data_IF_540621309359
#
_entry.id   IF_540621309359
#
_cell.length_a   1.000
_cell.length_b   1.000
_cell.length_c   1.000
_cell.angle_alpha   90.00
_cell.angle_beta   90.00
_cell.angle_gamma   90.00
#
_symmetry.space_group_name_H-M   'P 1'
#
loop_
_entity.id
_entity.type
_entity.pdbx_description
1 polymer ?
#
# COMPACT_ATOMS: atom_id res chain seq x y z
N UNK A 1 12.91 -14.28 13.63
CA UNK A 1 13.54 -15.30 13.06
C UNK A 1 12.13 -15.82 12.93
N UNK A 2 11.47 -17.06 12.10
CA UNK A 2 10.52 -17.71 11.03
C UNK A 2 10.69 -18.87 11.73
N UNK A 3 9.54 -19.38 12.49
CA UNK A 3 9.64 -20.43 13.20
C UNK A 3 8.86 -21.48 12.10
N UNK A 4 9.11 -22.76 11.60
CA UNK A 4 8.89 -23.74 11.36
C UNK A 4 7.59 -25.31 11.71
N UNK A 5 7.22 -25.43 11.14
CA UNK A 5 6.11 -26.96 12.24
C UNK A 5 6.66 -27.73 11.79
N UNK A 6 7.57 -28.24 11.55
CA UNK A 6 8.61 -29.44 11.42
C UNK A 6 7.87 -30.84 11.95
N UNK A 7 6.36 -31.34 11.60
CA UNK A 7 6.00 -32.26 11.82
C UNK A 7 4.28 -31.78 12.82
N UNK A 8 4.86 -30.66 13.73
CA UNK A 8 3.62 -29.91 14.81
C UNK A 8 2.58 -30.11 14.55
N UNK A 9 1.60 -29.67 15.32
CA UNK A 9 0.08 -29.13 14.95
C UNK A 9 0.80 -27.53 15.32
N UNK A 10 0.32 -26.69 14.40
CA UNK A 10 0.77 -25.58 14.55
C UNK A 10 -0.39 -24.44 15.23
N UNK A 11 -1.32 -24.69 14.42
CA UNK A 11 -2.79 -23.33 15.43
C UNK A 11 -3.08 -24.41 16.16
N UNK A 12 -3.85 -24.07 17.31
CA UNK A 12 -4.25 -24.52 18.43
C UNK A 12 -3.01 -26.02 19.29
N UNK A 13 -1.67 -25.66 18.73
CA UNK A 13 -0.63 -26.66 19.86
C UNK A 13 0.71 -25.52 19.84
N UNK A 14 1.24 -25.09 19.20
CA UNK A 14 2.53 -24.36 18.85
C UNK A 14 2.22 -22.83 18.79
N UNK A 15 0.85 -22.48 18.36
CA UNK A 15 0.47 -21.59 18.61
C UNK A 15 -1.10 -21.59 19.48
N UNK A 16 -1.46 -21.67 20.58
CA UNK A 16 -2.57 -21.88 21.20
C UNK A 16 -3.38 -20.95 20.44
N UNK A 17 -4.60 -21.08 20.18
CA UNK A 17 -5.57 -20.59 19.44
C UNK A 17 -6.25 -19.19 20.78
N UNK A 18 -6.61 -18.20 20.76
CA UNK A 18 -7.09 -17.32 21.78
C UNK A 18 -5.62 -16.42 22.44
N UNK A 19 -4.64 -17.22 22.50
CA UNK A 19 -3.45 -16.67 23.11
C UNK A 19 -2.90 -15.59 22.54
N UNK A 20 -2.15 -14.49 22.93
CA UNK A 20 -1.18 -13.98 22.18
C UNK A 20 -0.01 -14.16 21.93
N UNK A 21 0.34 -14.14 20.87
CA UNK A 21 1.86 -14.75 20.01
C UNK A 21 2.46 -13.63 19.52
N UNK A 22 3.38 -13.57 19.75
CA UNK A 22 4.91 -12.86 19.52
C UNK A 22 5.05 -12.58 17.67
N UNK A 23 4.22 -13.11 17.01
CA UNK A 23 4.09 -13.31 16.04
C UNK A 23 5.57 -13.62 14.98
N UNK A 24 6.39 -14.48 15.62
CA UNK A 24 7.17 -15.32 15.56
C UNK A 24 7.85 -16.14 16.12
N UNK A 25 9.53 -16.22 16.16
CA UNK A 25 10.13 -16.68 16.91
C UNK A 25 11.07 -16.10 17.90
N UNK A 26 11.49 -16.34 19.31
CA UNK A 26 12.52 -15.11 19.83
C UNK A 26 12.07 -14.02 20.21
N UNK A 27 12.46 -13.39 19.83
CA UNK A 27 11.95 -11.69 19.85
C UNK A 27 10.63 -11.50 19.06
N UNK A 28 9.93 -10.66 19.59
CA UNK A 28 8.66 -9.78 18.61
C UNK A 28 9.17 -9.50 17.34
N UNK A 29 8.19 -9.73 16.32
CA UNK A 29 8.53 -9.34 14.68
C UNK A 29 7.78 -8.03 15.20
N UNK A 30 9.36 -6.51 14.07
CA UNK A 30 8.90 -5.20 14.37
C UNK A 30 8.70 -4.81 12.86
N UNK A 31 7.61 -3.91 12.73
CA UNK A 31 7.17 -3.43 11.94
C UNK A 31 7.61 -1.62 11.54
N UNK A 32 8.11 -1.06 11.04
CA UNK A 32 8.22 0.13 10.82
C UNK A 32 7.49 1.20 9.47
N UNK A 33 6.70 1.93 9.37
CA UNK A 33 6.75 3.07 8.74
C UNK A 33 7.23 4.18 9.03
N UNK A 34 7.51 4.75 8.16
CA UNK A 34 8.19 6.14 7.83
C UNK A 34 7.24 7.01 7.69
N UNK A 35 5.93 7.06 7.03
CA UNK A 35 5.13 7.83 7.51
C UNK A 35 3.14 7.35 7.77
N UNK A 36 2.50 7.72 8.18
CA UNK A 36 1.36 7.78 8.52
C UNK A 36 0.72 7.12 7.34
N UNK A 37 -0.45 5.65 8.11
CA UNK A 37 -1.11 4.76 7.45
C UNK A 37 -2.38 4.25 7.84
N UNK A 38 -3.01 3.93 7.13
CA UNK A 38 -4.76 3.30 7.03
C UNK A 38 -4.66 1.53 7.21
N UNK A 39 -4.81 1.20 8.06
CA UNK A 39 -5.24 -0.39 8.15
C UNK A 39 -6.31 -0.55 8.54
N UNK A 40 -6.74 -1.58 7.71
CA UNK A 40 -8.43 -1.73 7.27
C UNK A 40 -9.19 -0.79 7.74
N UNK A 41 -8.76 0.60 7.39
CA UNK A 41 -9.05 2.10 7.54
C UNK A 41 -8.98 2.77 8.30
N UNK A 42 -8.39 1.97 9.85
CA UNK A 42 -8.42 2.97 11.24
C UNK A 42 -6.40 3.74 10.97
N UNK A 43 -6.82 4.36 11.15
CA UNK A 43 -5.13 5.23 11.36
C UNK A 43 -4.24 5.00 12.21
N UNK A 44 -2.95 4.22 11.18
CA UNK A 44 -1.62 4.01 12.44
C UNK A 44 -0.63 5.15 12.51
N UNK A 45 0.11 5.75 13.03
CA UNK A 45 0.89 6.91 12.94
C UNK A 45 2.21 6.45 12.67
N UNK A 46 3.39 7.41 11.74
CA UNK A 46 4.44 6.80 11.49
C UNK A 46 4.89 6.30 13.05
N UNK A 47 6.00 5.32 13.11
CA UNK A 47 6.46 4.81 14.09
C UNK A 47 7.01 3.30 13.66
N UNK A 48 7.47 3.07 14.83
CA UNK A 48 8.17 1.25 14.80
C UNK A 48 7.01 0.36 15.95
N UNK A 49 6.42 -0.43 15.85
CA UNK A 49 5.91 -1.10 16.55
C UNK A 49 6.20 -3.04 16.45
N UNK A 50 6.17 -3.39 17.49
CA UNK A 50 5.79 -4.76 17.85
C UNK A 50 4.68 -5.64 17.25
N UNK A 51 5.05 -6.58 16.55
CA UNK A 51 3.82 -7.07 15.79
C UNK A 51 3.60 -8.14 17.05
N UNK A 52 1.70 -8.35 17.51
CA UNK A 52 1.46 -9.44 18.09
C UNK A 52 0.31 -9.87 17.38
N UNK A 53 -0.32 -11.36 17.76
CA UNK A 53 -1.60 -11.59 16.91
C UNK A 53 -2.31 -12.44 18.32
N UNK A 54 -3.55 -12.58 18.04
CA UNK A 54 -3.94 -13.82 18.84
C UNK A 54 -4.86 -14.67 17.39
N UNK A 55 -4.19 -15.90 17.25
CA UNK A 55 -5.14 -16.23 16.44
C UNK A 55 -5.92 -17.31 16.80
N UNK A 56 -7.22 -17.04 16.14
CA UNK A 56 -8.16 -18.21 16.38
C UNK A 56 -8.60 -19.18 14.94
N UNK A 57 -9.81 -19.52 15.09
CA UNK A 57 -9.74 -20.69 13.55
C UNK A 57 -10.09 -19.67 12.24
N UNK A 58 -11.17 -18.70 12.37
CA UNK A 58 -11.39 -17.95 11.64
C UNK A 58 -11.40 -16.59 11.39
N UNK A 59 -10.67 -16.30 12.20
CA UNK A 59 -9.68 -14.87 12.43
C UNK A 59 -8.75 -14.64 13.14
N UNK A 60 -8.30 -13.51 13.38
CA UNK A 60 -6.72 -13.27 13.88
C UNK A 60 -7.29 -11.66 14.30
N UNK A 61 -6.62 -11.47 15.57
CA UNK A 61 -6.44 -10.20 16.32
C UNK A 61 -4.98 -9.81 15.82
N UNK A 62 -4.88 -8.73 15.51
CA UNK A 62 -3.58 -8.22 14.75
C UNK A 62 -3.18 -6.92 15.69
N UNK A 63 -2.08 -6.70 16.53
CA UNK A 63 -1.81 -5.94 17.45
C UNK A 63 -0.75 -5.44 17.13
N UNK A 64 -0.40 -3.73 17.36
CA UNK A 64 0.36 -2.87 16.70
C UNK A 64 0.18 -2.11 17.97
N UNK A 65 1.68 -2.86 18.47
CA UNK A 65 2.06 -2.47 20.14
C UNK A 65 3.25 -1.82 20.42
N UNK A 66 3.21 -0.66 21.29
CA UNK A 66 4.15 0.54 21.04
C UNK A 66 5.79 0.11 22.18
N UNK A 67 5.54 -0.86 22.69
CA UNK A 67 6.45 -1.34 23.65
C UNK A 67 7.57 -2.23 23.22
N UNK A 68 8.91 -2.22 22.73
CA UNK A 68 9.21 -2.95 21.25
C UNK A 68 10.67 -3.40 22.10
N UNK A 69 10.37 -3.46 23.50
CA UNK A 69 11.56 -4.23 24.86
C UNK A 69 10.72 -5.62 24.73
N UNK A 70 9.09 -5.72 25.50
CA UNK A 70 8.56 -6.73 25.72
C UNK A 70 8.78 -8.17 25.18
N UNK A 71 9.06 -8.30 24.10
CA UNK A 71 9.60 -9.15 23.43
C UNK A 71 8.95 -10.40 23.03
N UNK A 72 8.90 -12.09 23.34
CA UNK A 72 8.69 -13.00 23.69
C UNK A 72 7.61 -13.41 24.47
N UNK A 73 8.65 -13.16 25.93
CA UNK A 73 6.94 -12.90 27.22
C UNK A 73 6.23 -12.18 27.34
N UNK A 74 5.17 -12.94 26.78
CA UNK A 74 3.89 -11.83 26.77
C UNK A 74 3.12 -12.19 28.28
N UNK A 75 3.26 -12.82 28.85
CA UNK A 75 3.45 -12.37 30.47
C UNK A 75 3.27 -10.93 30.98
N UNK A 76 4.07 -10.06 30.70
CA UNK A 76 4.15 -8.72 30.64
C UNK A 76 3.19 -7.36 29.92
N UNK A 77 2.95 -8.47 28.93
CA UNK A 77 1.77 -7.63 27.93
C UNK A 77 0.70 -6.75 28.82
N UNK A 78 0.41 -5.54 28.42
CA UNK A 78 -0.60 -4.25 28.69
C UNK A 78 -1.21 -3.84 27.45
N UNK A 79 -2.08 -3.91 27.80
CA UNK A 79 -3.27 -3.94 26.92
C UNK A 79 -3.11 -2.05 27.17
N UNK A 80 -2.39 -1.35 27.09
CA UNK A 80 -2.70 0.26 26.92
C UNK A 80 -1.39 0.58 26.34
N UNK A 81 -0.63 -0.52 26.26
CA UNK A 81 0.41 -0.30 25.50
C UNK A 81 0.08 -0.75 23.68
N UNK A 82 -1.34 -1.26 23.30
CA UNK A 82 -2.14 -1.73 21.86
C UNK A 82 -2.04 -0.20 21.36
N UNK A 83 -1.54 0.22 20.11
CA UNK A 83 -1.59 1.29 19.48
C UNK A 83 -2.90 1.30 18.37
N UNK A 84 -2.77 -0.01 17.79
CA UNK A 84 -4.23 -0.53 16.87
C UNK A 84 -4.15 -2.14 17.01
N UNK A 85 -5.58 -2.05 17.21
CA UNK A 85 -5.88 -3.78 16.85
C UNK A 85 -7.03 -3.95 16.01
N UNK A 86 -6.56 -4.74 14.93
CA UNK A 86 -7.00 -4.76 13.83
C UNK A 86 -7.92 -6.53 14.17
N UNK A 87 -9.15 -7.23 13.63
CA UNK A 87 -9.27 -8.22 13.35
C UNK A 87 -9.80 -8.64 11.79
N UNK A 88 -8.63 -9.66 11.38
CA UNK A 88 -8.30 -10.10 9.82
C UNK A 88 -9.38 -11.57 9.95
N UNK A 89 -10.01 -11.72 8.93
CA UNK A 89 -10.41 -12.95 8.42
C UNK A 89 -9.04 -14.10 8.28
N UNK A 90 -8.91 -15.38 8.56
CA UNK A 90 -8.22 -16.05 8.86
C UNK A 90 -9.29 -16.99 7.13
N UNK A 91 -8.14 -17.09 6.37
CA UNK A 91 -8.43 -17.93 5.36
C UNK A 91 -7.95 -19.24 4.63
N UNK A 92 -8.49 -20.18 4.24
CA UNK A 92 -7.88 -21.56 4.17
C UNK A 92 -6.67 -21.10 2.68
N UNK A 93 -5.80 -21.85 3.23
CA UNK A 93 -4.51 -21.50 1.80
C UNK A 93 -4.33 -22.70 1.08
N UNK A 94 -4.30 -22.39 -0.06
CA UNK A 94 -3.79 -23.77 -1.21
C UNK A 94 -3.11 -25.07 -0.80
N UNK A 95 -1.87 -24.25 -0.37
CA UNK A 95 -0.32 -24.17 -0.41
C UNK A 95 -0.46 -24.93 0.86
N UNK A 96 0.57 -25.94 1.37
CA UNK A 96 0.90 -26.25 3.09
C UNK A 96 2.06 -25.38 2.96
N UNK A 97 2.39 -24.20 4.15
CA UNK A 97 3.27 -23.53 4.04
C UNK A 97 4.57 -24.29 5.37
N UNK A 98 5.57 -24.55 5.52
CA UNK A 98 6.41 -24.80 6.15
C UNK A 98 6.69 -24.21 7.26
N UNK A 99 7.40 -22.99 6.42
CA UNK A 99 7.89 -22.00 7.89
C UNK A 99 6.87 -20.90 7.46
N UNK A 100 6.87 -20.27 8.75
CA UNK A 100 5.88 -18.97 8.94
C UNK A 100 6.51 -17.90 8.09
N UNK A 101 5.52 -17.33 7.51
CA UNK A 101 6.15 -16.64 6.06
C UNK A 101 5.15 -15.16 6.46
N UNK A 102 5.71 -13.55 6.48
CA UNK A 102 5.34 -12.64 6.26
C UNK A 102 5.58 -11.98 4.96
N UNK A 103 4.80 -11.40 4.15
CA UNK A 103 4.95 -10.83 2.78
C UNK A 103 3.81 -9.75 2.74
N UNK A 104 4.60 -8.84 2.09
CA UNK A 104 4.17 -8.08 1.04
C UNK A 104 4.04 -8.31 0.03
N UNK A 105 2.18 -8.31 -0.78
CA UNK A 105 1.73 -8.44 -1.43
C UNK A 105 0.41 -7.12 -2.37
N UNK A 106 0.00 -7.77 -3.34
CA UNK A 106 -0.89 -6.64 -3.84
C UNK A 106 -0.35 -5.33 -3.80
N UNK A 107 1.03 -4.79 -3.90
CA UNK A 107 1.23 -3.78 -4.10
C UNK A 107 0.71 -2.79 -5.19
N UNK A 108 0.57 -1.37 -4.89
CA UNK A 108 -0.08 -0.69 -5.87
C UNK A 108 0.87 0.76 -5.30
N UNK A 109 0.93 1.88 -5.89
CA UNK A 109 1.01 3.31 -5.48
C UNK A 109 0.97 3.25 -4.57
N UNK A 110 -0.27 3.32 -3.86
CA UNK A 110 -0.75 3.65 -2.24
C UNK A 110 -1.15 2.55 -1.30
N UNK A 111 -0.85 1.70 -1.54
CA UNK A 111 -1.36 0.20 -0.95
C UNK A 111 -0.54 -1.08 -1.45
N UNK A 112 -0.86 -1.58 -0.01
CA UNK A 112 -0.28 -3.16 -0.12
C UNK A 112 -0.87 -4.15 0.86
N UNK A 113 -1.35 -5.60 0.74
CA UNK A 113 -1.18 -6.32 1.69
C UNK A 113 -0.33 -6.71 2.48
N UNK A 114 -0.07 -6.69 4.10
CA UNK A 114 0.39 -7.57 4.87
C UNK A 114 0.09 -8.81 5.07
N UNK A 115 0.62 -10.21 4.71
CA UNK A 115 0.27 -11.31 4.57
C UNK A 115 1.08 -12.02 5.76
N UNK A 116 -0.10 -13.01 6.44
CA UNK A 116 0.91 -13.84 7.21
C UNK A 116 0.38 -15.20 6.99
N UNK A 117 1.53 -16.42 6.24
CA UNK A 117 1.16 -17.55 5.96
C UNK A 117 1.60 -18.24 6.85
N UNK A 118 0.96 -19.43 7.32
CA UNK A 118 2.06 -20.80 7.78
C UNK A 118 0.94 -22.28 7.68
N UNK A 119 1.00 -23.35 7.44
CA UNK A 119 0.61 -24.23 7.18
C UNK A 119 -0.56 -24.20 6.43
N UNK A 120 -1.79 -24.22 6.03
CA UNK A 120 -3.01 -24.12 5.34
C UNK A 120 -3.81 -22.77 5.48
N UNK A 121 -3.32 -21.86 6.17
CA UNK A 121 -3.96 -20.24 6.54
C UNK A 121 -3.18 -19.72 6.51
N UNK A 122 -3.90 -18.08 5.65
CA UNK A 122 -3.55 -16.97 5.13
C UNK A 122 -4.43 -16.35 5.95
N UNK A 123 -3.96 -14.59 6.38
CA UNK A 123 -4.37 -14.07 6.71
C UNK A 123 -3.85 -12.78 6.30
N UNK A 124 -4.83 -11.97 5.71
CA UNK A 124 -4.55 -10.64 4.67
C UNK A 124 -4.61 -9.45 5.37
N UNK A 125 -4.22 -8.76 5.40
CA UNK A 125 -3.97 -7.44 6.15
C UNK A 125 -3.43 -6.08 5.33
N UNK A 126 -5.30 -5.09 4.77
CA UNK A 126 -5.02 -3.87 3.72
C UNK A 126 -4.05 -2.85 4.42
N UNK A 127 -3.22 -2.71 3.83
CA UNK A 127 -2.46 -0.94 4.00
C UNK A 127 -2.80 0.09 3.25
N UNK A 128 -2.97 1.32 3.75
CA UNK A 128 -2.73 2.11 2.89
C UNK A 128 -2.25 3.47 3.02
N UNK A 129 -1.39 3.81 2.49
CA UNK A 129 -0.61 4.98 2.69
C UNK A 129 -1.45 5.93 2.25
N UNK A 130 -1.58 7.29 3.06
CA UNK A 130 -2.18 8.94 2.52
C UNK A 130 -1.20 9.58 1.95
N UNK A 131 -0.59 9.45 1.18
CA UNK A 131 0.42 9.91 0.45
C UNK A 131 -0.19 10.72 -0.59
N UNK A 132 -1.18 10.96 -0.79
CA UNK A 132 -2.17 12.10 -1.35
C UNK A 132 -1.71 13.53 -1.47
N UNK A 133 -2.08 14.26 -0.28
CA UNK A 133 -1.65 15.68 0.15
C UNK A 133 -0.09 15.85 0.12
N UNK A 134 0.62 14.74 0.40
CA UNK A 134 1.85 15.14 -0.04
C UNK A 134 2.34 15.41 -1.05
N UNK A 135 1.82 14.49 -2.36
CA UNK A 135 2.40 14.26 -3.92
C UNK A 135 1.97 15.76 -4.04
N UNK A 136 0.38 16.28 -3.65
CA UNK A 136 -0.05 17.61 -4.25
C UNK A 136 0.57 18.62 -4.12
N UNK A 137 0.99 18.77 -2.30
CA UNK A 137 2.10 19.81 -2.20
C UNK A 137 3.51 19.83 -2.81
N UNK A 138 3.85 18.47 -2.98
CA UNK A 138 5.03 18.76 -4.41
C UNK A 138 4.82 18.96 -5.14
N UNK A 139 3.82 18.51 -6.21
CA UNK A 139 3.50 19.40 -6.83
C UNK A 139 3.31 20.57 -7.07
N UNK A 140 2.21 21.29 -6.57
CA UNK A 140 1.90 22.80 -6.19
C UNK A 140 3.56 23.07 -5.87
N UNK A 141 4.37 22.79 -5.44
CA UNK A 141 5.87 23.39 -4.82
C UNK A 141 6.74 23.44 -6.40
N UNK A 142 6.46 22.41 -6.61
CA UNK A 142 7.52 21.95 -8.04
C UNK A 142 7.06 22.81 -9.31
N UNK A 143 5.71 22.95 -9.50
CA UNK A 143 5.27 23.89 -10.60
C UNK A 143 5.04 25.59 -9.93
N UNK A 144 5.53 25.65 -8.68
CA UNK A 144 5.56 27.17 -8.80
C UNK A 144 7.15 27.69 -8.94
N UNK A 145 8.40 27.10 -8.49
CA UNK A 145 9.41 26.89 -8.71
C UNK A 145 10.12 27.05 -10.18
N UNK A 146 9.69 25.50 -10.49
CA UNK A 146 10.45 25.41 -12.19
C UNK A 146 9.03 25.16 -13.45
N UNK A 147 8.48 24.37 -13.42
CA UNK A 147 7.20 24.27 -14.45
C UNK A 147 8.13 23.29 -14.96
N UNK A 148 8.30 22.30 -14.91
CA UNK A 148 8.92 21.10 -15.73
C UNK A 148 8.22 20.07 -15.47
N UNK A 149 7.83 19.71 -14.12
CA UNK A 149 7.20 18.30 -13.72
C UNK A 149 5.65 18.43 -14.66
N UNK A 150 5.02 18.98 -15.13
CA UNK A 150 3.80 19.43 -15.88
C UNK A 150 3.37 18.11 -15.88
N UNK A 151 4.10 17.36 -17.37
CA UNK A 151 3.60 15.84 -17.42
C UNK A 151 3.44 15.09 -16.27
N UNK A 152 4.15 14.54 -15.56
CA UNK A 152 4.17 13.91 -14.24
C UNK A 152 2.97 14.12 -13.05
N UNK A 153 2.62 15.70 -13.38
CA UNK A 153 1.48 16.40 -12.84
C UNK A 153 0.24 16.33 -13.28
N UNK A 154 0.24 16.25 -14.16
CA UNK A 154 -0.88 16.10 -15.14
C UNK A 154 -1.85 14.85 -15.45
N UNK A 155 -0.45 13.81 -15.26
CA UNK A 155 -0.52 11.95 -14.95
C UNK A 155 -1.26 11.95 -13.72
N UNK A 156 -0.31 12.41 -13.04
CA UNK A 156 -0.99 12.00 -11.38
C UNK A 156 -2.34 12.32 -11.21
N UNK A 157 -2.73 13.35 -11.97
CA UNK A 157 -4.22 13.94 -11.94
C UNK A 157 -5.35 13.22 -12.46
N UNK A 158 -4.69 12.80 -13.17
CA UNK A 158 -5.38 11.62 -14.27
C UNK A 158 -5.47 10.71 -14.05
N UNK A 159 -4.71 9.50 -13.17
CA UNK A 159 -4.72 8.41 -12.27
C UNK A 159 -5.57 8.22 -11.59
N UNK A 160 -5.06 9.65 -10.29
CA UNK A 160 -6.22 9.30 -9.20
C UNK A 160 -7.29 10.38 -9.05
N UNK A 161 -8.03 10.32 -10.66
CA UNK A 161 -9.44 10.94 -10.90
C UNK A 161 -9.87 12.35 -10.07
N UNK A 162 -8.48 13.08 -9.94
CA UNK A 162 -8.85 14.10 -10.24
C UNK A 162 -8.96 15.22 -10.27
N UNK A 163 -8.54 16.84 -10.39
CA UNK A 163 -9.17 17.72 -11.25
C UNK A 163 -8.74 17.36 -12.75
N UNK A 164 -9.41 17.29 -13.82
CA UNK A 164 -9.16 16.60 -15.19
C UNK A 164 -9.12 17.59 -16.09
N UNK A 165 -9.58 19.35 -15.71
CA UNK A 165 -9.41 20.12 -16.58
C UNK A 165 -7.87 21.08 -16.14
N UNK A 166 -7.59 20.47 -14.77
CA UNK A 166 -6.06 20.89 -14.55
C UNK A 166 -5.30 20.27 -15.40
N UNK A 167 -5.53 19.10 -15.03
CA UNK A 167 -4.66 17.89 -15.96
C UNK A 167 -4.57 18.23 -17.11
N UNK A 168 -5.68 18.57 -17.88
CA UNK A 168 -5.05 19.26 -19.76
C UNK A 168 -4.53 20.15 -19.75
N UNK A 169 -4.56 21.64 -18.77
CA UNK A 169 -3.81 22.53 -18.81
C UNK A 169 -2.64 22.06 -18.52
N UNK A 170 -1.74 21.26 -18.00
CA UNK A 170 -0.62 20.85 -17.76
C UNK A 170 0.03 19.77 -18.98
N UNK A 171 -1.44 19.16 -19.43
CA UNK A 171 -0.40 18.62 -20.16
C UNK A 171 -0.23 19.37 -21.73
N UNK A 172 -1.22 20.42 -22.00
CA UNK A 172 -0.67 21.55 -23.03
C UNK A 172 0.19 22.08 -22.62
N UNK A 173 1.04 22.12 -21.32
CA UNK A 173 2.46 23.16 -20.88
C UNK A 173 3.09 22.14 -20.98
N UNK A 174 2.92 20.55 -20.94
CA UNK A 174 4.36 19.65 -20.96
C UNK A 174 4.15 19.32 -22.28
N UNK A 175 3.52 19.87 -23.58
CA UNK A 175 3.75 19.95 -25.07
C UNK A 175 4.39 20.72 -25.40
N UNK A 176 3.84 21.79 -24.87
CA UNK A 176 4.44 23.43 -25.08
C UNK A 176 5.99 23.11 -25.22
N UNK A 177 6.53 22.78 -24.04
CA UNK A 177 7.77 22.43 -23.66
C UNK A 177 8.54 21.33 -24.41
N UNK A 178 8.26 20.40 -24.75
CA UNK A 178 8.60 19.20 -25.52
C UNK A 178 7.05 18.92 -26.64
N UNK A 179 7.08 19.63 -27.60
CA UNK A 179 6.02 19.35 -28.75
C UNK A 179 6.34 17.94 -29.95
N UNK A 180 7.43 17.10 -29.78
CA UNK A 180 7.71 16.17 -30.29
C UNK A 180 7.67 14.81 -29.59
N UNK A 181 7.20 14.87 -27.93
CA UNK A 181 6.83 13.84 -26.88
C UNK A 181 5.74 13.30 -27.07
N UNK A 182 5.53 12.63 -28.24
CA UNK A 182 4.10 11.97 -28.79
C UNK A 182 3.56 11.42 -27.40
N UNK A 183 4.09 10.79 -26.13
CA UNK A 183 3.59 9.90 -24.98
C UNK A 183 2.79 11.57 -24.36
N UNK A 184 3.31 12.94 -24.09
CA UNK A 184 2.59 13.37 -24.09
C UNK A 184 1.00 13.42 -24.32
N UNK A 185 0.98 14.07 -25.68
CA UNK A 185 0.32 14.29 -26.22
C UNK A 185 -0.75 12.68 -26.24
N UNK A 186 -0.38 11.98 -26.12
CA UNK A 186 -1.08 10.69 -25.89
C UNK A 186 -1.84 10.80 -24.28
N UNK A 187 -1.08 11.29 -23.20
CA UNK A 187 -1.61 11.78 -22.11
C UNK A 187 -2.72 12.84 -22.21
N UNK A 188 -2.81 13.53 -22.79
CA UNK A 188 -3.82 14.25 -23.56
C UNK A 188 -5.06 13.94 -23.98
N UNK A 189 -4.41 13.08 -25.17
CA UNK A 189 -5.82 12.23 -25.68
C UNK A 189 -6.76 11.43 -24.49
N UNK A 190 -6.00 10.75 -23.47
CA UNK A 190 -6.13 10.21 -22.39
C UNK A 190 -7.20 11.11 -22.11
N UNK A 191 -6.74 12.65 -21.01
CA UNK A 191 -7.50 13.18 -20.51
C UNK A 191 -9.20 13.93 -21.55
N UNK A 192 -8.82 14.19 -22.44
CA UNK A 192 -9.81 14.52 -23.08
C UNK A 192 -10.81 13.48 -23.53
N UNK A 193 -10.96 12.24 -23.71
CA UNK A 193 -11.43 11.24 -23.59
C UNK A 193 -12.05 11.31 -22.12
N UNK A 194 -12.09 11.47 -21.11
CA UNK A 194 -12.14 11.24 -19.49
C UNK A 194 -13.09 12.49 -19.49
N UNK A 195 -12.97 13.65 -19.86
CA UNK A 195 -13.74 14.76 -19.94
C UNK A 195 -15.06 14.73 -20.82
N UNK A 196 -15.17 13.81 -21.96
CA UNK A 196 -15.78 13.83 -22.67
C UNK A 196 -16.37 14.20 -23.98
N UNK A 197 -14.56 14.90 -23.87
CA UNK A 197 -14.08 15.64 -25.46
C UNK A 197 -13.89 15.08 -26.85
N UNK A 198 -14.71 14.13 -26.99
CA UNK A 198 -14.12 13.15 -28.13
C UNK A 198 -13.00 13.62 -29.52
N UNK A 199 -13.78 14.57 -29.27
CA UNK A 199 -13.32 15.41 -31.15
C UNK A 199 -12.23 15.76 -30.60
N UNK A 200 -11.56 16.26 -29.48
CA UNK A 200 -10.09 16.74 -29.28
C UNK A 200 -9.56 15.32 -28.55
N UNK A 201 -10.47 14.23 -28.14
CA UNK A 201 -9.00 13.60 -28.14
C UNK A 201 -8.88 12.58 -28.95
N UNK A 202 -9.94 12.46 -30.42
CA UNK A 202 -9.41 11.51 -31.69
C UNK A 202 -8.27 12.76 -32.09
N UNK A 203 -8.16 14.15 -32.53
CA UNK A 203 -7.36 14.89 -32.68
C UNK A 203 -5.99 14.37 -32.27
N UNK A 204 -5.82 15.01 -30.71
CA UNK A 204 -4.37 14.38 -29.82
C UNK A 204 -3.95 13.11 -30.52
N UNK A 205 -5.08 11.84 -30.52
CA UNK A 205 -4.67 10.52 -30.76
C UNK A 205 -3.70 10.43 -32.06
N UNK A 206 -4.36 10.97 -33.21
CA UNK A 206 -3.75 10.93 -34.43
C UNK A 206 -2.11 11.78 -34.26
N UNK A 207 -2.54 12.98 -33.88
CA UNK A 207 -1.15 13.71 -33.70
C UNK A 207 -0.11 13.01 -33.07
N UNK A 208 -0.62 12.35 -31.80
CA UNK A 208 0.52 11.47 -31.25
C UNK A 208 1.03 10.22 -32.50
N UNK A 209 0.14 9.72 -32.91
CA UNK A 209 0.62 8.47 -33.73
C UNK A 209 1.39 8.82 -34.83
N UNK A 210 0.98 10.17 -35.34
CA UNK A 210 2.28 10.74 -36.09
C UNK A 210 3.52 10.89 -35.67
N UNK A 211 3.76 11.66 -34.17
CA UNK A 211 4.64 11.99 -33.96
C UNK A 211 5.44 10.82 -33.27
N UNK A 212 5.05 9.08 -32.81
CA UNK A 212 5.50 8.16 -33.07
C UNK A 212 6.37 7.93 -33.34
N UNK A 213 6.25 8.17 -34.86
CA UNK A 213 6.86 7.26 -36.47
C UNK A 213 7.93 8.39 -36.60
N UNK A 214 7.64 9.75 -36.28
CA UNK A 214 9.24 10.42 -36.67
C UNK A 214 10.18 10.04 -35.90
#
# INVERSE_FOLDING_TARGET
SRPSARGRVVFGDVVPFGKIWRTGANASTKISFGEGVKIDGKSLPTGTYALYTIPNKDSWDILFYSDLKLGGNVADYKKENEVLRIRAKANAYGVKTETFTMNIAEITPSACNLEFIWENTRVSLPIVAEIDSKIMKNIETSLAVDGRPYFQAAGYYYENNKDLNKALDWANKAIEQNPKAFYMVHLKAKIQMKLKDFKGAIASAEQSMILAKE
#
